data_IF_953280053493
#
_entry.id   IF_953280053493
#
_cell.length_a   1.000
_cell.length_b   1.000
_cell.length_c   1.000
_cell.angle_alpha   90.00
_cell.angle_beta   90.00
_cell.angle_gamma   90.00
#
_symmetry.space_group_name_H-M   'P 1'
#
loop_
_entity.id
_entity.type
_entity.pdbx_description
1 polymer ?
#
# COMPACT_ATOMS: atom_id res chain seq x y z
N UNK A 1 14.70 37.41 -11.04
CA UNK A 1 15.74 36.45 -10.78
C UNK A 1 15.67 35.56 -9.50
N UNK A 2 15.20 34.68 -10.03
CA UNK A 2 14.77 33.81 -9.05
C UNK A 2 15.62 32.43 -8.43
N UNK A 3 15.95 32.56 -7.28
CA UNK A 3 17.45 31.73 -6.31
C UNK A 3 17.37 30.37 -6.62
N UNK A 4 18.18 29.48 -7.02
CA UNK A 4 18.52 28.50 -7.03
C UNK A 4 17.93 27.73 -5.62
N UNK A 5 17.33 27.30 -6.35
CA UNK A 5 15.86 26.27 -5.32
C UNK A 5 14.70 26.25 -5.00
N UNK A 6 14.00 27.38 -5.54
CA UNK A 6 12.73 27.45 -5.27
C UNK A 6 11.60 27.51 -6.62
N UNK A 7 11.64 26.72 -7.28
CA UNK A 7 10.90 27.07 -8.57
C UNK A 7 9.12 26.77 -8.58
N UNK A 8 8.58 27.69 -7.54
CA UNK A 8 6.90 27.66 -7.48
C UNK A 8 6.41 28.41 -8.95
N UNK A 9 5.26 27.43 -9.06
CA UNK A 9 4.54 28.15 -10.21
C UNK A 9 4.08 29.04 -9.92
N UNK A 10 4.24 30.32 -10.91
CA UNK A 10 3.47 31.92 -11.16
C UNK A 10 2.16 31.47 -12.03
N UNK A 11 0.88 32.48 -11.70
CA UNK A 11 0.25 32.69 -12.51
C UNK A 11 -0.06 33.77 -13.29
N UNK A 12 -0.30 33.48 -14.68
CA UNK A 12 -0.06 34.40 -16.12
C UNK A 12 -1.49 35.32 -15.71
N UNK A 13 -1.20 36.99 -15.77
CA UNK A 13 -2.48 37.70 -15.45
C UNK A 13 -3.08 37.92 -16.85
N UNK A 14 -2.90 37.21 -17.85
CA UNK A 14 -3.49 37.48 -19.11
C UNK A 14 -4.50 36.01 -19.58
N UNK A 15 -4.09 34.82 -18.93
CA UNK A 15 -4.62 33.84 -19.05
C UNK A 15 -5.50 33.17 -17.99
N UNK A 16 -4.63 33.16 -16.88
CA UNK A 16 -5.10 33.21 -15.83
C UNK A 16 -4.24 31.57 -15.19
N UNK A 17 -3.95 30.85 -16.24
CA UNK A 17 -2.82 29.75 -16.58
C UNK A 17 -1.50 29.74 -14.85
N UNK A 18 -1.35 28.89 -14.07
CA UNK A 18 -0.84 28.51 -13.62
C UNK A 18 0.87 27.64 -14.09
N UNK A 19 2.04 28.42 -13.98
CA UNK A 19 3.20 27.65 -14.90
C UNK A 19 4.40 27.96 -14.52
N UNK A 20 5.77 27.31 -14.42
CA UNK A 20 6.68 27.15 -14.22
C UNK A 20 7.57 28.04 -15.08
N UNK A 21 8.00 29.54 -14.60
CA UNK A 21 8.81 29.97 -15.48
C UNK A 21 9.64 29.45 -16.17
N UNK A 22 10.22 30.53 -17.37
CA UNK A 22 11.35 30.02 -18.30
C UNK A 22 12.70 30.17 -17.02
N UNK A 23 13.35 28.85 -17.60
CA UNK A 23 14.80 28.42 -17.11
C UNK A 23 16.02 29.38 -17.84
N UNK A 24 16.79 29.63 -17.31
CA UNK A 24 18.16 29.34 -17.86
C UNK A 24 19.12 28.20 -17.67
N UNK A 25 19.96 27.53 -19.01
CA UNK A 25 20.72 25.97 -18.62
C UNK A 25 22.17 26.72 -18.40
N UNK A 26 23.03 26.28 -18.22
CA UNK A 26 24.14 26.61 -17.57
C UNK A 26 25.40 27.20 -19.24
N UNK A 27 24.44 26.07 -20.30
CA UNK A 27 24.96 27.19 -21.50
C UNK A 27 24.51 28.52 -22.08
N UNK A 28 23.51 29.02 -21.11
CA UNK A 28 23.17 29.99 -21.28
C UNK A 28 21.80 30.14 -22.26
N UNK A 29 21.14 29.34 -22.58
CA UNK A 29 19.82 29.04 -23.55
C UNK A 29 18.92 29.39 -22.38
N UNK A 30 17.49 29.40 -22.88
CA UNK A 30 16.67 29.20 -22.24
C UNK A 30 15.41 28.07 -22.12
N UNK A 31 14.80 27.36 -21.20
CA UNK A 31 14.06 26.60 -21.41
C UNK A 31 12.77 26.83 -21.44
N UNK A 32 11.47 26.91 -22.60
CA UNK A 32 10.36 27.39 -22.11
C UNK A 32 9.49 27.30 -20.98
N UNK A 33 8.93 28.25 -20.67
CA UNK A 33 7.68 28.04 -19.67
C UNK A 33 6.53 26.81 -19.90
N UNK A 34 6.33 26.15 -19.05
CA UNK A 34 5.70 24.77 -18.74
C UNK A 34 4.58 25.12 -17.68
N UNK A 35 3.26 24.97 -18.38
CA UNK A 35 2.13 25.05 -17.86
C UNK A 35 2.14 23.82 -16.41
N UNK A 36 1.23 24.46 -15.68
CA UNK A 36 0.89 22.89 -14.29
C UNK A 36 -0.32 23.46 -14.31
N UNK A 37 -1.08 22.22 -13.98
CA UNK A 37 -2.64 22.56 -13.76
C UNK A 37 -2.78 23.10 -12.09
N UNK A 38 -3.68 23.58 -11.88
CA UNK A 38 -4.33 24.60 -10.55
C UNK A 38 -4.21 23.67 -9.31
N UNK A 39 -3.64 23.44 -8.68
CA UNK A 39 -4.14 22.57 -7.18
C UNK A 39 -2.95 21.43 -7.16
N UNK A 40 -2.65 21.15 -8.09
CA UNK A 40 -1.41 19.80 -8.32
C UNK A 40 -0.38 19.88 -7.28
N UNK A 41 -0.34 19.26 -6.59
CA UNK A 41 0.86 19.23 -5.44
C UNK A 41 1.43 18.22 -5.70
N UNK A 42 3.06 17.97 -6.19
CA UNK A 42 4.17 17.03 -5.88
C UNK A 42 4.02 16.12 -4.97
N UNK A 43 4.17 14.42 -5.39
CA UNK A 43 3.94 13.50 -4.22
C UNK A 43 4.89 13.92 -3.40
N UNK A 44 6.39 14.42 -3.50
CA UNK A 44 6.68 14.90 -2.20
C UNK A 44 6.46 15.83 -1.17
N UNK A 45 5.79 16.40 -2.02
CA UNK A 45 4.57 17.47 -0.73
C UNK A 45 3.68 16.52 0.01
N UNK A 46 3.09 15.62 -0.65
CA UNK A 46 1.78 15.02 -0.22
C UNK A 46 2.36 14.59 1.17
N UNK A 47 1.83 14.30 2.46
CA UNK A 47 2.49 13.93 3.62
C UNK A 47 1.99 12.17 3.23
N UNK A 48 3.07 11.78 3.47
CA UNK A 48 3.27 9.91 3.70
C UNK A 48 2.15 9.95 4.82
N UNK A 49 0.94 8.65 4.27
CA UNK A 49 0.39 8.22 5.72
C UNK A 49 1.05 7.95 6.57
N UNK A 50 0.40 8.78 8.17
CA UNK A 50 0.57 7.66 8.88
C UNK A 50 -0.06 7.17 9.85
N UNK A 51 -0.01 5.93 10.32
CA UNK A 51 -0.91 5.44 11.32
C UNK A 51 -1.71 5.95 12.36
N UNK A 52 -2.98 5.72 12.18
CA UNK A 52 -3.52 6.25 14.03
C UNK A 52 -2.62 6.13 15.11
N UNK A 53 -2.36 4.82 14.95
CA UNK A 53 -0.98 4.64 16.65
C UNK A 53 0.28 4.86 16.28
N UNK A 54 0.31 5.56 15.14
CA UNK A 54 1.86 6.59 15.07
C UNK A 54 2.38 7.67 15.20
N UNK A 55 0.13 8.28 14.94
CA UNK A 55 0.48 9.69 15.44
C UNK A 55 -0.23 9.66 17.21
N UNK A 56 -0.66 8.74 17.75
CA UNK A 56 -1.04 8.55 18.99
C UNK A 56 0.08 8.20 19.90
N UNK A 57 1.11 7.83 19.32
CA UNK A 57 2.43 7.69 20.08
C UNK A 57 3.36 8.61 20.09
N UNK A 58 3.32 9.51 19.15
CA UNK A 58 4.08 11.12 19.09
C UNK A 58 3.36 11.85 20.02
N UNK A 59 1.55 11.88 20.39
CA UNK A 59 1.33 12.63 21.21
C UNK A 59 1.54 12.23 22.60
N UNK A 60 1.64 10.95 22.94
CA UNK A 60 1.69 10.41 24.14
C UNK A 60 3.10 11.21 24.73
N UNK A 61 3.53 12.23 25.72
CA UNK A 61 4.94 12.17 26.66
C UNK A 61 5.55 11.11 26.20
N UNK A 62 6.64 11.35 25.98
CA UNK A 62 7.92 10.41 25.99
C UNK A 62 8.55 9.98 27.40
N UNK A 63 8.28 11.08 28.35
CA UNK A 63 8.59 11.07 29.44
C UNK A 63 7.86 11.16 30.47
N UNK A 64 7.73 10.04 31.34
CA UNK A 64 7.12 10.25 32.66
C UNK A 64 6.72 11.84 32.96
N UNK A 65 5.55 11.41 33.76
CA UNK A 65 4.98 12.78 34.50
C UNK A 65 5.99 13.05 35.80
N UNK A 66 6.31 14.62 35.33
CA UNK A 66 7.90 14.91 36.30
C UNK A 66 8.97 15.11 35.88
N UNK A 67 9.35 14.28 34.57
CA UNK A 67 10.53 14.25 34.11
C UNK A 67 10.75 15.37 32.86
N UNK A 68 10.84 16.33 32.61
CA UNK A 68 10.77 17.39 31.68
C UNK A 68 11.71 17.17 31.06
N UNK A 69 11.87 17.28 29.18
CA UNK A 69 13.13 17.58 28.41
C UNK A 69 14.44 17.68 28.50
N UNK A 70 13.66 19.15 29.35
CA UNK A 70 14.90 20.05 30.32
C UNK A 70 15.99 19.54 31.34
N UNK A 71 15.06 18.57 31.88
CA UNK A 71 15.72 18.05 33.42
C UNK A 71 16.68 16.72 32.80
N UNK A 72 16.46 15.92 31.64
CA UNK A 72 16.69 14.81 31.19
C UNK A 72 18.05 15.45 30.22
N UNK A 73 17.97 16.39 29.72
CA UNK A 73 19.21 17.11 28.63
C UNK A 73 20.10 17.56 30.05
N UNK A 74 20.15 18.63 30.96
CA UNK A 74 20.54 18.98 31.98
C UNK A 74 21.60 18.03 32.93
N UNK A 75 20.55 16.56 33.33
CA UNK A 75 21.16 15.26 33.83
C UNK A 75 22.10 14.76 32.92
N UNK A 76 22.08 14.41 32.21
CA UNK A 76 22.93 13.99 30.60
C UNK A 76 24.04 14.76 30.23
N UNK A 77 23.68 16.13 30.35
CA UNK A 77 25.00 17.19 30.31
C UNK A 77 25.82 17.01 31.37
N UNK A 78 25.40 16.71 32.94
CA UNK A 78 26.01 16.38 34.02
C UNK A 78 26.73 15.18 34.08
N UNK A 79 26.16 14.06 33.72
CA UNK A 79 26.46 12.57 33.47
C UNK A 79 27.75 12.30 32.25
N UNK A 80 27.71 13.20 31.78
CA UNK A 80 28.81 13.15 30.90
C UNK A 80 30.36 14.13 31.29
N UNK A 81 30.00 14.90 32.59
CA UNK A 81 31.45 15.74 32.90
C UNK A 81 32.05 15.13 34.10
N UNK A 82 31.15 13.91 34.89
CA UNK A 82 31.50 13.68 35.77
C UNK A 82 31.50 11.73 36.14
N UNK A 83 32.90 11.38 35.27
CA UNK A 83 33.32 10.00 35.61
C UNK A 83 34.45 10.23 36.81
N UNK A 84 33.91 9.89 38.11
CA UNK A 84 34.57 9.47 38.93
C UNK A 84 33.91 8.95 39.80
N UNK A 85 34.21 8.03 40.37
CA UNK A 85 33.97 7.26 41.80
C UNK A 85 33.01 7.25 42.60
N UNK A 86 31.81 6.34 42.55
CA UNK A 86 31.17 5.52 43.13
C UNK A 86 30.53 5.18 44.30
N UNK A 87 29.56 4.41 44.35
CA UNK A 87 29.55 3.09 44.58
C UNK A 87 28.68 2.41 44.04
N UNK A 88 28.99 1.16 43.86
CA UNK A 88 28.46 -0.03 43.83
C UNK A 88 27.52 -0.24 44.75
N UNK A 89 25.96 -1.00 44.46
CA UNK A 89 25.09 -1.27 45.60
C UNK A 89 25.04 -2.44 46.71
N UNK A 90 25.49 -1.79 47.75
CA UNK A 90 26.01 -2.22 48.97
C UNK A 90 24.77 -3.87 48.97
N UNK A 91 25.63 -4.23 49.12
CA UNK A 91 24.87 -5.94 48.88
C UNK A 91 24.95 -7.46 48.17
N UNK A 92 25.89 -6.80 46.36
CA UNK A 92 26.25 -7.67 45.48
C UNK A 92 27.91 -8.15 45.13
N UNK A 93 28.26 -9.26 45.82
CA UNK A 93 29.91 -9.26 45.52
C UNK A 93 30.26 -9.15 44.41
N UNK A 94 31.61 -8.63 44.72
CA UNK A 94 32.11 -7.98 43.35
C UNK A 94 33.34 -9.08 42.73
N UNK A 95 32.24 -10.86 42.28
CA UNK A 95 32.53 -11.60 41.52
C UNK A 95 31.74 -12.61 40.36
N UNK A 96 30.63 -11.87 40.60
CA UNK A 96 29.52 -12.07 39.66
C UNK A 96 29.94 -11.16 37.69
N UNK A 97 31.08 -10.70 37.98
CA UNK A 97 31.10 -9.77 36.35
C UNK A 97 32.66 -10.65 35.92
N UNK A 98 33.07 -11.54 35.69
CA UNK A 98 33.91 -12.23 35.13
C UNK A 98 33.85 -13.69 35.42
N UNK A 99 32.68 -14.31 34.21
CA UNK A 99 33.61 -15.67 33.53
C UNK A 99 31.93 -16.48 32.67
N UNK A 100 31.78 -16.36 31.61
CA UNK A 100 31.47 -17.45 30.71
C UNK A 100 29.74 -16.78 30.79
N UNK A 101 29.22 -16.36 29.74
CA UNK A 101 28.79 -17.07 28.82
C UNK A 101 28.74 -16.24 27.46
N UNK A 102 29.72 -16.91 26.46
CA UNK A 102 29.72 -16.63 25.18
C UNK A 102 28.37 -17.42 24.60
N UNK A 103 27.05 -16.78 24.51
CA UNK A 103 25.83 -17.19 24.67
C UNK A 103 26.06 -17.39 22.72
N UNK A 104 26.76 -18.23 22.55
CA UNK A 104 25.88 -19.48 21.42
C UNK A 104 24.74 -17.99 20.18
N UNK A 105 25.46 -17.56 18.96
CA UNK A 105 24.19 -17.43 18.21
C UNK A 105 23.72 -18.62 18.05
N UNK A 106 22.01 -18.58 18.49
CA UNK A 106 21.46 -19.32 17.47
C UNK A 106 21.22 -18.84 16.15
N UNK A 107 22.15 -19.19 15.32
CA UNK A 107 21.46 -18.94 13.84
C UNK A 107 20.61 -19.62 13.93
N UNK A 108 19.39 -19.79 12.64
CA UNK A 108 18.29 -20.27 12.28
C UNK A 108 17.11 -20.34 12.63
N UNK A 109 15.85 -19.89 12.23
CA UNK A 109 15.76 -20.19 10.61
C UNK A 109 15.65 -18.92 9.92
N UNK A 110 17.01 -18.99 9.17
CA UNK A 110 17.02 -17.60 7.90
C UNK A 110 16.49 -18.25 6.63
N UNK A 111 15.89 -19.74 6.54
CA UNK A 111 15.52 -20.28 5.54
C UNK A 111 13.98 -19.71 5.00
N UNK A 112 13.05 -19.12 6.34
CA UNK A 112 11.84 -18.58 5.84
C UNK A 112 11.66 -17.42 4.85
N UNK A 113 12.64 -16.77 5.25
CA UNK A 113 13.01 -15.31 4.74
C UNK A 113 13.72 -15.33 3.39
N UNK A 114 14.75 -16.13 3.36
CA UNK A 114 15.47 -16.52 1.94
C UNK A 114 14.57 -17.26 1.13
N UNK A 115 13.58 -18.42 1.07
CA UNK A 115 12.59 -18.83 0.59
C UNK A 115 11.47 -17.82 0.00
N UNK A 116 11.00 -16.84 0.94
CA UNK A 116 9.83 -15.83 0.71
C UNK A 116 10.75 -14.84 -0.02
N UNK A 117 12.11 -14.55 -0.44
CA UNK A 117 12.81 -13.79 -1.13
C UNK A 117 13.34 -14.05 -2.45
N UNK A 118 13.29 -15.72 -2.51
CA UNK A 118 13.31 -16.32 -3.15
C UNK A 118 11.89 -16.51 -4.38
N UNK A 119 11.08 -16.64 -3.30
CA UNK A 119 9.50 -17.05 -4.19
C UNK A 119 9.11 -15.58 -5.07
N UNK A 120 10.07 -13.97 -4.44
CA UNK A 120 9.58 -13.17 -4.84
C UNK A 120 10.77 -12.53 -5.80
N UNK A 121 11.48 -13.16 -6.72
CA UNK A 121 12.37 -13.03 -7.28
C UNK A 121 11.97 -14.08 -8.78
N UNK A 122 11.43 -15.08 -8.31
CA UNK A 122 10.40 -14.88 -9.66
C UNK A 122 9.37 -14.41 -10.14
N UNK A 123 8.92 -13.25 -9.42
CA UNK A 123 7.94 -12.76 -10.40
C UNK A 123 8.65 -11.39 -11.07
N UNK A 124 9.17 -11.97 -12.15
CA UNK A 124 8.91 -10.94 -13.64
C UNK A 124 7.55 -10.22 -13.86
N UNK A 125 7.23 -8.82 -13.16
CA UNK A 125 6.47 -8.37 -14.23
C UNK A 125 6.60 -8.17 -15.21
N UNK A 126 6.47 -8.68 -15.97
CA UNK A 126 6.48 -8.34 -17.47
C UNK A 126 5.23 -7.37 -18.32
N UNK A 127 5.88 -6.13 -18.60
CA UNK A 127 5.08 -5.11 -18.64
C UNK A 127 4.00 -5.52 -19.97
N UNK A 128 2.97 -4.88 -19.78
CA UNK A 128 1.60 -5.31 -20.60
C UNK A 128 2.51 -4.05 -21.75
N UNK A 129 2.84 -4.82 -23.05
CA UNK A 129 3.42 -4.22 -24.45
C UNK A 129 1.77 -4.06 -24.47
N UNK A 130 1.51 -2.35 -24.23
CA UNK A 130 0.41 -1.59 -25.10
C UNK A 130 0.83 -1.58 -26.00
N UNK A 131 0.26 -1.74 -27.39
CA UNK A 131 0.65 -1.58 -28.88
C UNK A 131 0.57 -0.30 -28.66
N UNK A 132 1.42 0.33 -29.39
CA UNK A 132 1.71 1.60 -29.97
C UNK A 132 0.58 1.63 -30.97
N UNK A 133 -0.36 2.70 -30.67
CA UNK A 133 -1.14 2.98 -32.17
C UNK A 133 -0.31 3.49 -32.92
N UNK A 134 -0.23 2.65 -34.07
CA UNK A 134 0.27 3.04 -35.42
C UNK A 134 -0.88 3.91 -36.40
N UNK A 135 -0.32 5.15 -36.49
CA UNK A 135 -1.33 5.66 -37.87
C UNK A 135 -1.68 4.85 -38.91
N UNK A 136 -2.45 4.83 -39.35
CA UNK A 136 -3.58 4.81 -40.74
C UNK A 136 -2.65 4.39 -41.75
N UNK A 137 -2.93 3.57 -42.73
CA UNK A 137 -3.28 2.99 -44.07
C UNK A 137 -4.55 1.49 -44.13
N UNK A 138 -5.46 1.76 -44.81
CA UNK A 138 -6.16 0.59 -45.30
C UNK A 138 -6.17 0.32 -46.64
N UNK A 139 -6.46 -0.22 -47.84
CA UNK A 139 -7.26 -1.63 -47.73
C UNK A 139 -6.63 -2.93 -48.35
N UNK A 140 -6.98 -4.02 -47.54
CA UNK A 140 -7.39 -5.39 -48.90
C UNK A 140 -7.93 -6.44 -48.08
N UNK A 141 -9.10 -6.67 -48.98
CA UNK A 141 -10.22 -7.24 -48.81
C UNK A 141 -10.57 -9.23 -49.06
N UNK A 142 -11.31 -9.91 -48.79
CA UNK A 142 -11.62 -11.12 -47.31
C UNK A 142 -11.11 -12.39 -48.17
N UNK A 143 -10.95 -13.16 -46.72
CA UNK A 143 -11.98 -15.12 -47.13
C UNK A 143 -11.70 -15.24 -45.41
N UNK A 144 -12.70 -16.20 -44.98
CA UNK A 144 -12.69 -16.69 -43.93
C UNK A 144 -12.40 -17.89 -43.18
N UNK A 145 -12.54 -18.20 -41.49
CA UNK A 145 -12.74 -19.67 -41.88
C UNK A 145 -12.76 -19.40 -39.86
N UNK A 146 -13.63 -19.69 -39.29
CA UNK A 146 -13.96 -20.97 -38.11
C UNK A 146 -13.21 -20.46 -37.13
N UNK A 147 -13.53 -20.71 -35.53
CA UNK A 147 -13.09 -21.60 -35.02
C UNK A 147 -11.49 -21.53 -33.76
N UNK A 148 -11.39 -20.55 -32.85
CA UNK A 148 -11.26 -21.43 -31.70
C UNK A 148 -11.64 -20.38 -30.24
N UNK A 149 -12.85 -21.12 -29.18
CA UNK A 149 -12.94 -20.74 -27.98
C UNK A 149 -11.35 -20.37 -27.12
N UNK A 150 -11.42 -19.43 -26.33
CA UNK A 150 -10.73 -19.46 -25.01
C UNK A 150 -11.21 -18.78 -23.99
N UNK A 151 -12.18 -19.44 -23.85
CA UNK A 151 -13.08 -18.58 -21.95
C UNK A 151 -12.03 -19.38 -21.13
N UNK A 152 -11.60 -18.60 -20.62
CA UNK A 152 -10.48 -18.65 -19.25
C UNK A 152 -11.58 -19.01 -18.09
N UNK A 153 -11.52 -20.45 -17.83
CA UNK A 153 -11.98 -21.05 -16.77
C UNK A 153 -11.74 -20.78 -15.68
N UNK A 154 -12.09 -20.47 -14.32
CA UNK A 154 -11.36 -20.44 -13.07
C UNK A 154 -11.56 -22.43 -12.30
N UNK A 155 -10.77 -22.73 -13.49
CA UNK A 155 -11.29 -24.26 -12.96
C UNK A 155 -9.78 -24.87 -12.13
N UNK A 156 -9.45 -24.17 -11.16
CA UNK A 156 -8.18 -24.41 -10.56
C UNK A 156 -8.61 -24.99 -9.05
N UNK A 157 -9.68 -24.65 -8.35
CA UNK A 157 -10.07 -24.41 -7.08
C UNK A 157 -10.71 -26.13 -6.82
N UNK A 158 -10.43 -26.24 -6.04
CA UNK A 158 -10.91 -27.79 -5.17
C UNK A 158 -12.70 -27.41 -5.22
N UNK A 159 -13.15 -28.62 -5.70
CA UNK A 159 -14.70 -28.20 -5.42
C UNK A 159 -15.15 -28.42 -4.69
N UNK A 160 -14.60 -28.60 -3.54
CA UNK A 160 -15.53 -27.98 -1.59
C UNK A 160 -14.94 -26.80 -1.34
N UNK A 161 -13.21 -25.91 -1.90
CA UNK A 161 -13.46 -24.67 -1.70
C UNK A 161 -14.60 -24.33 -2.76
N UNK A 162 -14.61 -23.97 -3.67
CA UNK A 162 -15.86 -23.25 -4.44
C UNK A 162 -16.96 -23.55 -3.87
N UNK A 163 -17.53 -24.85 -3.25
CA UNK A 163 -18.64 -24.50 -2.37
C UNK A 163 -18.86 -23.90 -1.48
N UNK A 164 -17.55 -23.94 -0.42
CA UNK A 164 -17.73 -23.03 0.18
C UNK A 164 -18.29 -21.82 0.30
N UNK A 165 -17.28 -21.24 -0.75
CA UNK A 165 -17.02 -19.81 -1.09
C UNK A 165 -18.53 -19.51 -1.95
N UNK A 166 -18.98 -20.15 -2.47
CA UNK A 166 -20.42 -20.27 -3.35
C UNK A 166 -21.57 -19.73 -1.49
N UNK A 167 -21.09 -20.77 -0.58
CA UNK A 167 -22.15 -20.36 0.15
C UNK A 167 -22.01 -19.34 1.06
N UNK A 168 -21.24 -18.72 1.09
CA UNK A 168 -20.94 -17.49 1.36
C UNK A 168 -21.38 -16.35 0.74
N UNK A 169 -21.08 -16.52 -0.77
CA UNK A 169 -21.88 -15.68 -1.63
C UNK A 169 -23.08 -15.46 -1.00
N UNK A 170 -23.97 -16.92 -1.61
CA UNK A 170 -25.27 -16.72 -1.13
C UNK A 170 -25.77 -16.43 0.30
N UNK A 171 -25.29 -16.36 1.40
CA UNK A 171 -25.01 -15.72 2.68
C UNK A 171 -25.26 -14.36 2.40
N UNK A 172 -24.37 -13.80 2.09
CA UNK A 172 -23.96 -12.40 1.82
C UNK A 172 -24.94 -11.70 0.59
N UNK A 173 -25.99 -12.08 -0.37
CA UNK A 173 -27.08 -12.07 -0.87
C UNK A 173 -28.19 -11.96 -0.22
N UNK A 174 -28.54 -12.89 0.47
CA UNK A 174 -29.34 -13.23 0.95
C UNK A 174 -29.60 -11.81 2.36
N UNK A 175 -28.55 -12.16 2.95
CA UNK A 175 -28.55 -10.38 3.88
C UNK A 175 -28.67 -9.24 3.42
N UNK A 176 -28.13 -9.00 2.11
CA UNK A 176 -28.67 -7.43 1.28
C UNK A 176 -29.86 -7.78 1.28
N UNK A 177 -31.02 -8.85 0.08
CA UNK A 177 -31.97 -8.79 0.36
C UNK A 177 -33.00 -8.68 1.90
N UNK A 178 -32.28 -9.31 3.08
CA UNK A 178 -32.81 -9.12 4.00
C UNK A 178 -32.96 -7.78 4.70
N UNK A 179 -31.50 -6.74 4.07
CA UNK A 179 -31.63 -5.34 4.27
C UNK A 179 -32.38 -4.39 3.69
N UNK A 180 -33.17 -4.94 2.65
CA UNK A 180 -33.70 -4.01 1.73
C UNK A 180 -35.25 -4.29 2.04
N UNK A 181 -35.65 -5.50 2.48
CA UNK A 181 -36.98 -5.84 2.87
C UNK A 181 -36.82 -5.42 4.40
N UNK A 182 -36.06 -5.47 5.25
CA UNK A 182 -36.13 -4.15 6.49
C UNK A 182 -36.10 -2.82 6.15
N UNK A 183 -36.00 -2.64 4.91
CA UNK A 183 -36.15 -0.75 5.00
C UNK A 183 -34.80 -0.32 5.50
N UNK A 184 -33.50 -0.93 5.97
CA UNK A 184 -32.40 -0.21 6.61
C UNK A 184 -32.05 0.37 5.07
N UNK A 185 -31.92 -0.56 3.73
CA UNK A 185 -31.32 0.04 2.60
C UNK A 185 -32.66 0.68 2.03
N UNK A 186 -33.14 2.03 1.92
CA UNK A 186 -34.52 2.75 1.40
C UNK A 186 -34.28 2.57 0.01
N UNK A 187 -33.22 2.97 -0.61
CA UNK A 187 -32.33 2.62 -2.09
C UNK A 187 -31.54 1.83 -1.91
N UNK A 188 -31.20 0.71 -2.67
CA UNK A 188 -30.06 -0.11 -3.29
C UNK A 188 -29.67 0.29 -4.46
N UNK A 189 -27.96 0.20 -4.03
CA UNK A 189 -27.74 0.29 -5.61
C UNK A 189 -28.08 -0.28 -6.37
N UNK A 190 -27.93 0.28 -7.72
CA UNK A 190 -28.07 -0.75 -9.13
C UNK A 190 -26.93 -2.02 -8.85
N UNK A 191 -25.69 -2.00 -8.69
CA UNK A 191 -25.07 -3.51 -8.69
C UNK A 191 -25.63 -4.34 -7.18
N UNK A 192 -25.88 -3.72 -5.95
CA UNK A 192 -26.98 -4.39 -4.92
C UNK A 192 -28.05 -5.27 -5.70
N UNK A 193 -28.43 -4.87 -6.40
CA UNK A 193 -30.09 -5.65 -7.07
C UNK A 193 -29.29 -6.46 -8.05
N UNK A 194 -28.32 -5.96 -9.13
CA UNK A 194 -27.57 -7.62 -9.86
C UNK A 194 -27.06 -8.30 -8.64
N UNK A 195 -26.48 -8.41 -8.07
CA UNK A 195 -26.17 -9.53 -7.30
C UNK A 195 -27.44 -10.06 -6.70
N UNK A 196 -28.51 -9.45 -6.51
CA UNK A 196 -29.78 -10.27 -5.77
C UNK A 196 -30.31 -10.93 -6.83
N UNK A 197 -30.76 -9.85 -8.36
CA UNK A 197 -30.87 -11.28 -9.13
C UNK A 197 -30.01 -12.31 -9.50
N UNK A 198 -28.85 -12.59 -9.02
CA UNK A 198 -27.73 -13.54 -9.51
C UNK A 198 -27.83 -14.74 -8.44
N UNK A 199 -29.22 -14.33 -7.40
CA UNK A 199 -29.43 -15.43 -6.23
C UNK A 199 -29.77 -16.48 -6.91
N UNK A 200 -29.98 -16.82 -7.89
CA UNK A 200 -31.16 -18.11 -8.97
C UNK A 200 -29.73 -18.61 -9.31
N UNK A 201 -28.42 -18.11 -10.04
CA UNK A 201 -27.48 -18.71 -10.60
C UNK A 201 -26.49 -19.16 -9.49
N UNK A 202 -26.43 -18.73 -8.28
CA UNK A 202 -25.58 -18.57 -7.46
C UNK A 202 -26.15 -20.26 -7.00
N UNK A 203 -27.03 -20.16 -6.73
CA UNK A 203 -27.95 -21.63 -6.24
C UNK A 203 -27.76 -22.79 -7.00
N UNK A 204 -27.92 -22.37 -8.46
CA UNK A 204 -27.57 -23.38 -9.41
C UNK A 204 -26.17 -23.96 -9.50
N UNK A 205 -25.48 -22.89 -9.23
CA UNK A 205 -23.76 -23.59 -9.01
C UNK A 205 -23.60 -24.16 -8.14
N UNK A 206 -24.27 -23.85 -7.39
CA UNK A 206 -24.20 -24.72 -5.73
C UNK A 206 -24.74 -25.51 -5.53
N UNK A 207 -25.86 -26.21 -6.36
CA UNK A 207 -26.26 -27.58 -6.46
C UNK A 207 -25.54 -28.39 -7.57
N UNK A 208 -25.05 -27.73 -8.65
CA UNK A 208 -24.12 -28.34 -9.55
C UNK A 208 -22.63 -28.45 -8.99
N UNK A 209 -21.98 -27.66 -7.84
CA UNK A 209 -20.74 -28.15 -7.41
C UNK A 209 -21.09 -29.52 -6.28
N UNK A 210 -22.34 -29.22 -5.48
CA UNK A 210 -22.58 -30.51 -4.89
C UNK A 210 -22.60 -31.56 -5.25
N UNK A 211 -23.20 -31.59 -6.66
CA UNK A 211 -23.56 -33.09 -7.55
C UNK A 211 -21.94 -33.57 -7.90
N UNK A 212 -20.73 -33.00 -7.90
CA UNK A 212 -19.37 -32.78 -8.30
C UNK A 212 -18.66 -33.02 -7.38
N UNK A 213 -19.10 -33.03 -5.73
CA UNK A 213 -18.43 -33.64 -5.12
C UNK A 213 -19.07 -34.83 -4.31
N UNK A 214 -20.23 -35.06 -4.54
CA UNK A 214 -20.84 -36.46 -4.00
C UNK A 214 -20.73 -37.60 -4.88
#
# INVERSE_FOLDING_TARGET
MAAAGEFQPVRDDTTGDLFLPASRRPDGTWRKPRRVKEGYVPQEEVPVYESKGKQWAKTQPVYPVGMSPALIAAQAAQNKSGKSEQPLIPGLPPAAQQASKKKKKKAKPETEVKEVTGKLAGFTIQEPNFGVPAPTRAPKEPKPTVAESTAETPSAADPAKRLKNLKKKLKEIEALEAKIKSGELKNPDKDQTEKIKRKKDVVKEIKETEKLIK
#
